data_IF_485768680703
#
_entry.id   IF_485768680703
#
_cell.length_a   1.000
_cell.length_b   1.000
_cell.length_c   1.000
_cell.angle_alpha   90.00
_cell.angle_beta   90.00
_cell.angle_gamma   90.00
#
_symmetry.space_group_name_H-M   'P 1'
#
loop_
_entity.id
_entity.type
_entity.pdbx_description
1 polymer ?
#
# COMPACT_ATOMS: atom_id res chain seq x y z
N UNK A 1 -6.62 13.22 -5.68
CA UNK A 1 -7.45 14.57 -6.38
C UNK A 1 -7.05 15.36 -6.57
N UNK A 2 -6.91 16.43 -5.41
CA UNK A 2 -6.20 17.67 -5.82
C UNK A 2 -4.90 17.94 -6.21
N UNK A 3 -3.98 17.21 -5.40
CA UNK A 3 -2.66 16.36 -5.67
C UNK A 3 -2.35 16.53 -7.22
N UNK A 4 -3.05 15.22 -7.80
CA UNK A 4 -2.98 15.01 -8.80
C UNK A 4 -3.46 15.31 -9.58
N UNK A 5 -4.41 16.37 -9.34
CA UNK A 5 -4.75 17.82 -10.30
C UNK A 5 -3.81 19.09 -10.08
N UNK A 6 -3.40 19.20 -9.22
CA UNK A 6 -1.88 20.57 -9.05
C UNK A 6 -0.46 19.99 -9.18
N UNK A 7 -0.08 18.77 -9.18
CA UNK A 7 1.35 18.24 -9.27
C UNK A 7 1.18 17.14 -10.78
N UNK A 8 2.53 17.28 -11.28
CA UNK A 8 2.88 16.80 -12.32
C UNK A 8 3.69 15.50 -11.60
N UNK A 9 4.01 15.31 -10.65
CA UNK A 9 4.47 14.12 -9.31
C UNK A 9 3.58 13.20 -8.88
N UNK A 10 2.25 13.20 -8.80
CA UNK A 10 1.54 12.90 -8.86
C UNK A 10 0.56 12.16 -10.13
N UNK A 11 0.21 10.65 -9.77
CA UNK A 11 -0.83 10.21 -11.06
C UNK A 11 -2.03 9.42 -10.09
N UNK A 12 -3.18 9.46 -10.30
CA UNK A 12 -4.24 8.32 -9.37
C UNK A 12 -4.59 7.65 -10.51
N UNK A 13 -4.85 6.33 -9.81
CA UNK A 13 -5.24 4.82 -10.81
C UNK A 13 -6.08 4.31 -9.47
N UNK A 14 -6.96 3.95 -10.22
CA UNK A 14 -8.12 3.44 -9.55
C UNK A 14 -8.32 1.89 -10.13
N UNK A 15 -7.33 0.85 -9.01
CA UNK A 15 -7.70 -0.73 -8.70
C UNK A 15 -8.53 -1.35 -9.65
N UNK A 16 -9.92 -0.41 -8.33
CA UNK A 16 -10.99 -1.24 -8.88
C UNK A 16 -11.96 -0.61 -7.87
N UNK A 17 -13.14 -1.42 -7.96
CA UNK A 17 -14.31 -1.34 -6.75
C UNK A 17 -13.67 -2.17 -5.47
N UNK A 18 -14.21 -2.01 -4.51
CA UNK A 18 -14.81 -2.34 -2.79
C UNK A 18 -15.58 -3.38 -2.83
N UNK A 19 -16.10 -4.29 -1.91
CA UNK A 19 -17.11 -4.57 -1.72
C UNK A 19 -18.27 -4.18 -2.17
N UNK A 20 -18.24 -2.75 -1.53
CA UNK A 20 -19.84 -1.73 -1.54
C UNK A 20 -19.49 -0.56 -2.20
N UNK A 21 -18.52 -1.19 -3.60
CA UNK A 21 -18.95 -0.06 -4.27
C UNK A 21 -17.37 0.84 -4.80
N UNK A 22 -16.87 1.15 -3.25
CA UNK A 22 -16.21 2.65 -3.98
C UNK A 22 -14.99 2.17 -4.71
N UNK A 23 -14.56 2.85 -5.05
CA UNK A 23 -12.85 3.16 -5.80
C UNK A 23 -11.88 2.23 -4.77
N UNK A 24 -10.72 1.81 -5.33
CA UNK A 24 -9.82 1.53 -4.12
C UNK A 24 -8.74 2.03 -5.14
N UNK A 25 -8.38 3.58 -5.08
CA UNK A 25 -7.70 4.38 -5.45
C UNK A 25 -5.70 4.14 -4.80
N UNK A 26 -5.16 4.18 -5.74
CA UNK A 26 -3.70 3.77 -5.52
C UNK A 26 -3.18 5.39 -6.56
N UNK A 27 -1.78 5.81 -5.28
CA UNK A 27 -1.32 6.88 -6.04
C UNK A 27 -0.25 6.61 -6.41
N UNK A 28 0.23 7.09 -7.71
CA UNK A 28 1.49 6.83 -8.07
C UNK A 28 2.54 8.17 -7.71
N UNK A 29 3.66 7.86 -7.23
CA UNK A 29 3.94 9.31 -6.96
C UNK A 29 5.57 8.97 -7.23
N UNK A 30 6.18 10.20 -7.88
CA UNK A 30 7.37 9.97 -7.93
C UNK A 30 8.09 11.64 -9.11
N UNK A 31 9.32 11.18 -9.50
CA UNK A 31 9.46 12.62 -10.28
C UNK A 31 9.06 12.92 -11.80
N UNK A 32 8.78 13.66 -12.35
CA UNK A 32 8.09 14.21 -13.89
C UNK A 32 8.61 13.33 -14.66
N UNK A 33 9.71 12.85 -14.93
CA UNK A 33 10.41 12.60 -15.30
C UNK A 33 10.58 10.76 -15.20
N UNK A 34 10.07 10.56 -14.66
CA UNK A 34 10.17 8.87 -13.74
C UNK A 34 8.31 8.57 -14.68
N UNK A 35 7.68 9.22 -14.06
CA UNK A 35 6.47 9.32 -14.74
C UNK A 35 5.79 9.36 -16.13
N UNK A 36 6.73 10.30 -16.62
CA UNK A 36 6.51 10.23 -18.33
C UNK A 36 7.24 9.19 -18.91
N UNK A 37 8.25 8.21 -18.30
CA UNK A 37 8.31 6.74 -18.91
C UNK A 37 7.57 5.57 -17.82
N UNK A 38 6.93 5.79 -16.90
CA UNK A 38 6.28 4.95 -16.19
C UNK A 38 5.93 3.41 -16.76
N UNK A 39 5.81 3.28 -17.89
CA UNK A 39 5.05 2.16 -18.70
C UNK A 39 6.89 1.37 -18.96
N UNK A 40 7.48 2.18 -19.23
CA UNK A 40 8.70 1.65 -19.45
C UNK A 40 9.70 0.98 -18.53
N UNK A 41 9.47 1.74 -16.99
CA UNK A 41 9.77 1.63 -15.80
C UNK A 41 9.40 0.02 -15.19
N UNK A 42 7.68 -0.07 -15.73
CA UNK A 42 7.11 -1.07 -15.20
C UNK A 42 7.58 -2.84 -16.11
N UNK A 43 8.21 -2.27 -17.50
CA UNK A 43 8.64 -3.59 -18.30
C UNK A 43 9.82 -3.35 -17.44
N UNK A 44 10.92 -3.04 -16.58
CA UNK A 44 12.01 -3.10 -16.40
C UNK A 44 11.35 -3.78 -15.34
N UNK A 45 10.74 -3.33 -14.23
CA UNK A 45 10.20 -4.03 -13.27
C UNK A 45 9.92 -5.68 -13.30
N UNK A 46 9.24 -5.45 -14.62
CA UNK A 46 9.06 -7.09 -14.73
C UNK A 46 9.72 -8.04 -15.57
N UNK A 47 11.15 -7.46 -16.22
CA UNK A 47 11.95 -8.31 -16.58
C UNK A 47 12.62 -9.14 -15.16
N UNK A 48 13.10 -7.63 -14.13
CA UNK A 48 13.89 -7.62 -12.74
C UNK A 48 12.97 -8.60 -12.27
N UNK A 49 11.99 -9.01 -12.42
CA UNK A 49 10.71 -9.71 -11.38
C UNK A 49 11.15 -11.26 -12.03
N UNK A 50 10.62 -11.42 -13.31
CA UNK A 50 10.95 -12.96 -14.07
C UNK A 50 12.00 -12.37 -15.25
N UNK A 51 13.36 -12.92 -15.18
CA UNK A 51 14.38 -12.82 -15.97
C UNK A 51 14.00 -13.64 -16.62
N UNK A 52 14.03 -14.98 -16.99
CA UNK A 52 13.58 -16.04 -17.61
C UNK A 52 13.23 -16.06 -19.12
N UNK A 53 13.92 -16.36 -19.68
CA UNK A 53 13.85 -16.26 -21.61
C UNK A 53 14.56 -14.57 -21.64
N UNK A 54 15.05 -14.02 -21.09
CA UNK A 54 15.92 -12.39 -21.28
C UNK A 54 17.39 -13.03 -21.20
N UNK A 55 17.77 -11.75 -22.31
CA UNK A 55 19.48 -12.27 -22.34
C UNK A 55 20.23 -11.82 -21.47
N UNK A 56 21.55 -11.68 -20.94
CA UNK A 56 22.03 -10.96 -20.14
C UNK A 56 21.84 -9.36 -20.46
N UNK A 57 22.33 -8.88 -21.73
CA UNK A 57 22.50 -7.26 -22.22
C UNK A 57 20.81 -7.07 -21.49
N UNK A 58 19.58 -7.79 -21.89
CA UNK A 58 18.06 -6.95 -21.73
C UNK A 58 18.72 -6.94 -19.98
N UNK A 59 18.48 -7.89 -19.25
CA UNK A 59 18.44 -7.96 -17.69
C UNK A 59 19.67 -6.51 -17.57
N UNK A 60 20.52 -6.58 -17.66
CA UNK A 60 21.43 -5.19 -17.58
C UNK A 60 21.02 -4.50 -17.90
N UNK A 61 20.29 -3.87 -19.05
CA UNK A 61 19.37 -2.80 -19.55
C UNK A 61 18.53 -2.10 -18.43
N UNK A 62 17.48 -3.16 -18.08
CA UNK A 62 16.50 -3.51 -17.13
C UNK A 62 17.01 -2.41 -15.86
N UNK A 63 18.35 -2.94 -15.20
CA UNK A 63 18.21 -2.69 -13.64
C UNK A 63 19.05 -1.33 -14.06
N UNK A 64 19.74 -0.97 -15.56
CA UNK A 64 20.53 0.71 -15.49
C UNK A 64 19.55 0.91 -15.93
N UNK A 65 18.11 1.12 -16.18
CA UNK A 65 16.85 1.82 -16.94
C UNK A 65 16.00 2.35 -16.02
N UNK A 66 15.78 0.80 -15.27
CA UNK A 66 14.74 1.18 -13.75
C UNK A 66 15.03 1.69 -13.09
N UNK A 67 13.54 2.23 -12.32
CA UNK A 67 13.76 2.36 -11.06
C UNK A 67 12.68 1.61 -10.23
N UNK A 68 13.29 1.76 -8.70
CA UNK A 68 12.58 0.37 -7.97
C UNK A 68 11.31 0.92 -7.42
N UNK A 69 10.27 0.03 -7.25
CA UNK A 69 8.61 0.67 -7.08
C UNK A 69 8.65 -0.12 -5.50
N UNK A 70 8.04 0.73 -4.80
CA UNK A 70 7.97 0.79 -3.34
C UNK A 70 6.23 0.71 -2.99
N UNK A 71 5.98 -0.36 -3.02
CA UNK A 71 4.08 -0.12 -2.56
C UNK A 71 4.29 0.37 -1.32
N UNK A 72 3.22 0.60 -0.39
CA UNK A 72 2.62 1.40 0.78
C UNK A 72 1.44 0.49 0.92
N UNK A 73 0.79 -0.26 1.88
CA UNK A 73 -0.27 0.05 2.12
C UNK A 73 -0.96 0.40 3.27
N UNK A 74 -2.24 1.15 3.48
CA UNK A 74 -2.72 1.14 4.56
C UNK A 74 -3.91 1.13 5.06
N UNK A 75 -4.39 0.98 6.48
CA UNK A 75 -5.64 0.83 7.12
C UNK A 75 -6.24 -0.75 6.15
N UNK A 76 -5.71 -1.42 6.59
CA UNK A 76 -6.50 -2.61 6.12
C UNK A 76 -7.78 -3.37 6.95
N UNK A 77 -6.88 -3.23 8.25
CA UNK A 77 -7.54 -2.70 9.56
C UNK A 77 -8.61 -1.49 10.04
N UNK A 78 -9.56 -0.93 9.67
CA UNK A 78 -9.98 0.21 9.44
C UNK A 78 -9.52 0.91 10.92
N UNK A 79 -9.88 -0.04 11.96
CA UNK A 79 -9.75 0.61 13.15
C UNK A 79 -7.96 1.23 13.43
N UNK A 80 -7.54 0.79 12.85
CA UNK A 80 -5.77 1.64 12.61
C UNK A 80 -5.86 2.87 12.29
N UNK A 81 -6.48 4.18 12.77
CA UNK A 81 -6.87 5.26 11.85
C UNK A 81 -5.21 5.94 12.08
N UNK A 82 -4.06 5.59 12.51
CA UNK A 82 -2.94 6.32 12.23
C UNK A 82 -2.47 6.25 10.81
N UNK A 83 -2.81 5.02 10.34
CA UNK A 83 -1.88 4.91 8.86
C UNK A 83 -2.62 5.78 7.48
N UNK A 84 -4.08 5.38 7.33
CA UNK A 84 -4.33 6.70 6.43
C UNK A 84 -4.37 7.97 6.76
N UNK A 85 -3.93 8.42 7.72
CA UNK A 85 -3.93 10.18 7.78
C UNK A 85 -2.05 10.25 8.12
N UNK A 86 -1.39 9.26 7.96
CA UNK A 86 -0.02 8.96 7.75
C UNK A 86 -0.16 9.60 6.17
N UNK A 87 -0.88 8.48 5.50
CA UNK A 87 -0.56 8.09 3.84
C UNK A 87 -1.16 9.95 3.11
N UNK A 88 -1.69 10.22 3.85
CA UNK A 88 -2.13 11.32 3.21
C UNK A 88 -1.08 12.84 3.37
N UNK A 89 -0.30 12.88 4.72
CA UNK A 89 1.19 13.30 5.02
C UNK A 89 2.10 12.83 4.14
N UNK A 90 2.57 11.90 3.82
CA UNK A 90 3.49 11.43 2.82
C UNK A 90 2.95 11.34 1.70
N UNK A 91 2.16 11.50 0.97
CA UNK A 91 1.56 11.72 -0.01
C UNK A 91 1.72 13.27 -0.90
N UNK A 92 1.52 13.95 0.29
CA UNK A 92 2.25 15.40 0.47
C UNK A 92 3.24 15.86 0.49
N UNK A 93 4.30 15.25 1.13
CA UNK A 93 5.53 15.44 1.52
C UNK A 93 6.38 15.36 0.28
N UNK A 94 6.31 13.95 -0.59
CA UNK A 94 6.34 13.19 -1.66
C UNK A 94 6.79 13.90 -2.43
N UNK A 95 5.48 15.17 -2.72
CA UNK A 95 4.75 15.54 -4.28
C UNK A 95 5.09 16.84 -4.00
N UNK A 96 5.63 17.74 -3.14
CA UNK A 96 5.25 18.90 -2.63
C UNK A 96 7.40 19.50 -1.72
N UNK A 97 7.63 18.59 -1.35
CA UNK A 97 9.19 18.75 -0.34
C UNK A 97 10.36 18.51 -1.58
N UNK A 98 11.09 19.35 -1.23
CA UNK A 98 12.95 19.52 -1.99
C UNK A 98 13.71 18.82 -0.42
N UNK A 99 12.97 19.08 0.48
CA UNK A 99 13.88 18.52 1.62
C UNK A 99 14.13 16.74 1.59
N UNK A 100 15.65 15.92 1.82
CA UNK A 100 15.47 14.92 2.05
C UNK A 100 14.86 14.15 3.70
N UNK A 101 14.42 13.05 2.92
CA UNK A 101 14.39 12.14 1.89
C UNK A 101 13.31 12.29 0.85
N UNK A 102 12.76 12.75 0.83
CA UNK A 102 11.20 12.76 0.08
C UNK A 102 12.08 12.94 -1.31
N UNK A 103 12.64 13.85 -1.38
CA UNK A 103 13.27 14.56 -3.10
C UNK A 103 13.98 13.19 -3.01
N UNK A 104 14.97 12.54 -2.88
CA UNK A 104 15.47 11.62 -2.87
C UNK A 104 14.70 10.50 -3.80
N UNK A 105 13.70 10.32 -3.01
CA UNK A 105 12.51 9.03 -3.16
C UNK A 105 12.19 9.38 -4.29
N UNK A 106 11.30 10.76 -4.61
CA UNK A 106 10.96 11.03 -5.66
C UNK A 106 12.01 10.71 -6.80
N UNK A 107 13.08 11.44 -6.88
CA UNK A 107 13.98 11.28 -8.38
C UNK A 107 15.09 9.43 -8.25
N UNK A 108 14.38 8.58 -7.25
CA UNK A 108 15.10 7.49 -7.78
C UNK A 108 13.45 6.27 -7.51
N UNK A 109 13.03 6.43 -6.62
CA UNK A 109 11.99 5.49 -6.91
C UNK A 109 10.60 5.79 -7.75
N UNK A 110 9.52 5.36 -7.94
CA UNK A 110 8.35 5.35 -7.87
C UNK A 110 7.38 4.76 -6.61
N UNK A 111 6.98 5.34 -6.23
CA UNK A 111 6.23 5.44 -4.73
C UNK A 111 4.93 4.79 -5.52
N UNK A 112 4.14 3.48 -4.69
CA UNK A 112 2.73 3.38 -4.92
C UNK A 112 2.18 3.15 -3.60
N UNK A 113 1.43 4.61 -3.53
CA UNK A 113 0.64 4.54 -2.16
C UNK A 113 -0.78 4.23 -2.02
N UNK A 114 -1.19 3.40 -1.75
CA UNK A 114 -2.15 2.76 -1.02
C UNK A 114 -2.80 3.33 0.18
N UNK A 115 -3.68 4.45 0.40
CA UNK A 115 -4.23 5.05 1.40
C UNK A 115 -5.32 4.48 2.54
N UNK A 116 -5.86 3.64 1.80
CA UNK A 116 -6.58 2.71 2.50
C UNK A 116 -7.00 1.29 1.59
N UNK A 117 -6.64 0.49 2.43
CA UNK A 117 -6.80 -0.74 1.34
C UNK A 117 -8.64 -1.24 2.31
N UNK A 118 -9.09 -0.66 3.05
CA UNK A 118 -10.45 -1.47 3.33
C UNK A 118 -10.95 0.43 3.49
N UNK A 119 -11.28 0.81 2.11
CA UNK A 119 -11.90 1.98 2.60
C UNK A 119 -13.19 2.03 3.06
N UNK A 120 -14.27 0.92 2.90
CA UNK A 120 -15.96 0.46 3.35
C UNK A 120 -15.44 0.26 5.16
N UNK A 121 -14.51 -0.23 5.69
CA UNK A 121 -14.60 0.13 6.83
C UNK A 121 -14.30 1.12 7.55
N UNK A 122 -13.29 1.81 6.81
CA UNK A 122 -12.77 2.78 7.36
C UNK A 122 -13.78 4.02 7.42
N UNK A 123 -15.20 4.75 6.51
CA UNK A 123 -16.34 5.07 6.80
C UNK A 123 -16.90 4.61 7.75
N UNK A 124 -17.12 3.39 8.47
CA UNK A 124 -17.96 2.71 9.18
C UNK A 124 -17.48 3.21 10.47
N UNK A 125 -15.63 3.32 10.63
CA UNK A 125 -14.86 3.85 11.47
C UNK A 125 -15.26 4.80 11.77
N UNK A 126 -15.26 5.67 10.87
CA UNK A 126 -15.53 7.38 10.90
C UNK A 126 -16.81 8.28 11.18
N UNK A 127 -17.89 6.59 10.51
CA UNK A 127 -19.31 7.28 11.25
C UNK A 127 -19.33 6.94 12.96
N UNK A 128 -18.76 5.70 13.15
CA UNK A 128 -19.13 5.98 14.22
C UNK A 128 -18.53 6.36 15.44
N UNK A 129 -17.13 7.37 15.26
CA UNK A 129 -16.70 7.89 15.33
C UNK A 129 -16.87 9.56 15.96
N UNK A 130 -17.23 9.35 14.58
CA UNK A 130 -18.24 11.23 14.89
C UNK A 130 -19.76 11.05 15.45
N UNK A 131 -20.87 9.78 15.34
CA UNK A 131 -21.57 9.81 16.36
C UNK A 131 -21.07 9.61 18.14
N UNK A 132 -20.31 9.25 18.16
CA UNK A 132 -19.93 9.14 19.89
C UNK A 132 -18.67 10.44 20.39
N UNK A 133 -18.67 10.66 19.25
CA UNK A 133 -17.37 12.17 20.24
C UNK A 133 -18.14 12.93 21.04
N UNK A 134 -17.51 12.70 22.09
CA UNK A 134 -17.97 13.98 23.42
C UNK A 134 -18.99 13.29 23.95
N UNK A 135 -19.34 12.15 23.71
CA UNK A 135 -20.21 11.12 24.44
C UNK A 135 -19.33 10.11 25.39
N UNK A 136 -20.24 9.44 26.67
CA UNK A 136 -19.49 8.73 27.07
C UNK A 136 -18.81 6.84 26.45
N UNK A 137 -19.35 7.13 25.06
CA UNK A 137 -18.64 5.81 24.32
C UNK A 137 -17.90 6.44 23.17
N UNK A 138 -17.21 7.45 23.32
CA UNK A 138 -16.25 8.26 22.11
C UNK A 138 -14.99 7.08 22.12
N UNK A 139 -14.60 6.73 22.99
CA UNK A 139 -13.38 5.72 23.12
C UNK A 139 -14.00 4.07 22.82
N UNK A 140 -15.36 3.62 22.83
CA UNK A 140 -15.82 2.35 22.97
C UNK A 140 -15.17 1.70 21.70
N UNK A 141 -15.33 0.71 21.07
CA UNK A 141 -15.20 -0.41 20.05
C UNK A 141 -16.31 -0.24 18.95
N UNK A 142 -16.07 -0.41 18.28
CA UNK A 142 -16.70 -0.05 16.66
C UNK A 142 -17.68 -1.49 16.92
N UNK A 143 -19.11 -1.47 16.93
CA UNK A 143 -19.86 -2.40 17.64
C UNK A 143 -20.29 -3.53 16.49
N UNK A 144 -19.71 -3.07 15.38
CA UNK A 144 -20.07 -4.72 13.75
C UNK A 144 -18.16 -4.54 13.30
N UNK A 145 -18.33 -5.60 12.45
CA UNK A 145 -17.08 -5.77 11.73
C UNK A 145 -17.02 -4.32 10.88
N UNK A 146 -15.73 -4.06 10.37
CA UNK A 146 -14.99 -3.22 9.10
C UNK A 146 -15.10 -4.19 7.96
N UNK A 147 -15.20 -4.79 7.78
CA UNK A 147 -14.92 -5.72 6.51
C UNK A 147 -16.67 -6.88 6.78
N UNK A 148 -16.43 -6.90 5.14
CA UNK A 148 -18.18 -8.44 5.09
C UNK A 148 -17.56 -9.36 5.68
N UNK A 149 -18.39 -10.11 6.61
CA UNK A 149 -18.08 -11.38 7.17
C UNK A 149 -17.43 -12.61 6.42
N UNK A 150 -16.21 -13.22 6.56
CA UNK A 150 -16.10 -13.85 5.26
C UNK A 150 -15.18 -15.48 6.15
N UNK A 151 -15.62 -15.43 7.71
CA UNK A 151 -14.79 -16.23 8.47
C UNK A 151 -13.61 -16.41 9.13
N UNK A 152 -12.88 -14.69 8.72
CA UNK A 152 -11.47 -14.42 9.08
C UNK A 152 -11.17 -13.34 8.98
N UNK A 153 -10.60 -12.79 9.73
CA UNK A 153 -9.65 -11.68 9.86
C UNK A 153 -9.58 -11.15 8.13
N UNK A 154 -9.63 -9.40 7.50
CA UNK A 154 -8.70 -9.63 6.05
C UNK A 154 -7.62 -9.99 5.77
N UNK A 155 -6.92 -9.41 6.77
CA UNK A 155 -5.48 -9.92 7.11
C UNK A 155 -5.02 -11.42 7.06
N UNK A 156 -5.93 -12.30 6.98
CA UNK A 156 -5.60 -13.63 6.65
C UNK A 156 -6.64 -13.80 5.26
N UNK A 157 -6.52 -13.26 4.43
CA UNK A 157 -6.96 -13.36 3.22
C UNK A 157 -6.32 -13.36 1.66
N UNK A 158 -5.22 -13.26 2.27
CA UNK A 158 -4.00 -13.01 1.15
C UNK A 158 -3.62 -14.37 0.44
N UNK A 159 -4.12 -15.82 1.05
CA UNK A 159 -4.17 -17.12 0.88
C UNK A 159 -5.49 -17.93 -0.19
N UNK A 160 -6.74 -17.19 0.87
CA UNK A 160 -7.99 -17.70 0.24
C UNK A 160 -8.83 -16.73 -0.71
N UNK A 161 -7.86 -15.39 -0.49
CA UNK A 161 -7.93 -14.35 -1.83
C UNK A 161 -9.92 -14.36 -1.94
N UNK A 162 -10.87 -14.69 -0.65
CA UNK A 162 -12.43 -14.23 -0.65
C UNK A 162 -12.86 -13.07 -0.91
N UNK A 163 -12.40 -11.95 -0.33
CA UNK A 163 -12.11 -10.84 -0.11
C UNK A 163 -12.23 -9.76 -1.53
N UNK A 164 -12.45 -8.98 -2.00
CA UNK A 164 -12.56 -8.17 -2.95
C UNK A 164 -11.34 -7.11 -3.40
N UNK A 165 -11.09 -6.71 -2.02
CA UNK A 165 -9.94 -6.45 -1.48
C UNK A 165 -8.75 -6.15 -1.29
N UNK A 166 -8.39 -7.61 -1.18
CA UNK A 166 -7.21 -8.55 -1.18
C UNK A 166 -7.09 -9.50 -2.76
N UNK A 167 -8.30 -9.44 -3.33
CA UNK A 167 -7.83 -9.73 -4.79
C UNK A 167 -7.23 -8.27 -5.61
N UNK A 168 -7.69 -7.26 -5.53
CA UNK A 168 -7.48 -6.28 -6.21
C UNK A 168 -5.68 -5.96 -6.12
N UNK A 169 -5.37 -5.90 -4.35
CA UNK A 169 -4.00 -5.50 -4.16
C UNK A 169 -3.26 -6.58 -4.96
N UNK A 170 -3.51 -7.49 -4.15
CA UNK A 170 -2.65 -8.69 -5.02
C UNK A 170 -2.60 -8.79 -6.48
N UNK A 171 -3.54 -8.68 -7.17
CA UNK A 171 -3.45 -7.88 -8.37
C UNK A 171 -2.25 -6.95 -8.77
N UNK A 172 -2.27 -6.10 -8.01
CA UNK A 172 -1.62 -4.60 -8.10
C UNK A 172 -0.07 -5.11 -7.82
N UNK A 173 0.25 -5.81 -6.90
CA UNK A 173 1.24 -6.23 -6.41
C UNK A 173 2.10 -6.70 -7.16
N UNK A 174 1.58 -8.32 -7.39
CA UNK A 174 2.24 -9.68 -8.49
C UNK A 174 2.31 -9.20 -9.95
N UNK A 175 1.14 -8.99 -10.52
CA UNK A 175 0.68 -8.92 -11.52
C UNK A 175 1.20 -7.42 -12.52
N UNK A 176 0.45 -5.84 -12.01
CA UNK A 176 0.44 -5.47 -12.51
C UNK A 176 1.46 -4.51 -12.22
N UNK A 177 2.05 -3.97 -10.85
CA UNK A 177 3.05 -3.64 -10.88
C UNK A 177 4.80 -4.36 -10.43
N UNK A 178 4.64 -5.18 -9.83
CA UNK A 178 5.83 -6.23 -9.65
C UNK A 178 6.54 -4.86 -8.28
N UNK A 179 6.10 -4.50 -7.16
CA UNK A 179 7.34 -3.72 -6.16
C UNK A 179 8.44 -4.67 -5.95
N UNK A 180 9.48 -3.95 -5.54
CA UNK A 180 10.82 -4.55 -4.96
C UNK A 180 10.87 -4.32 -4.03
N UNK A 181 9.79 -3.51 -3.23
CA UNK A 181 9.39 -3.67 -1.80
C UNK A 181 7.81 -3.12 -1.19
N UNK A 182 7.49 -3.97 -0.69
CA UNK A 182 5.89 -4.09 -0.04
C UNK A 182 6.17 -3.66 1.44
N UNK A 183 5.51 -2.63 2.14
CA UNK A 183 5.62 -2.47 2.93
C UNK A 183 3.92 -2.02 3.34
N UNK A 184 3.83 -2.90 4.35
CA UNK A 184 1.96 -3.11 4.86
C UNK A 184 1.95 -2.12 6.16
N UNK A 185 1.45 -1.10 6.57
CA UNK A 185 1.38 -0.29 7.46
C UNK A 185 0.06 -0.80 8.43
N UNK A 186 0.32 -1.06 8.98
CA UNK A 186 -0.38 -1.21 10.87
C UNK A 186 0.16 -0.87 12.04
N UNK A 187 -1.06 -0.78 12.72
CA UNK A 187 -1.13 -0.20 14.16
C UNK A 187 -1.24 -1.22 14.87
N UNK A 188 0.18 -1.12 15.93
CA UNK A 188 -0.46 -2.15 17.42
C UNK A 188 -1.39 -1.26 18.32
N UNK A 189 -1.78 -2.70 19.09
CA UNK A 189 -2.62 -1.93 20.17
C UNK A 189 -1.51 -1.41 21.35
N UNK A 190 -2.70 -0.23 21.96
CA UNK A 190 -1.79 0.46 23.41
C UNK A 190 -1.01 -0.08 24.46
N UNK A 191 -1.39 -1.46 24.33
CA UNK A 191 -1.00 -1.85 25.85
C UNK A 191 0.11 -2.86 25.69
N UNK A 192 0.51 -3.39 24.41
CA UNK A 192 1.59 -4.50 24.04
C UNK A 192 3.05 -3.81 23.57
N UNK A 193 3.40 -4.90 22.98
CA UNK A 193 5.09 -4.58 22.52
C UNK A 193 4.75 -3.59 21.10
N UNK A 194 5.50 -2.69 21.24
CA UNK A 194 5.77 -1.61 20.09
C UNK A 194 6.21 -1.82 18.57
N UNK A 195 7.26 -2.86 18.68
CA UNK A 195 7.81 -3.13 17.64
C UNK A 195 7.90 -4.85 17.51
N UNK A 196 7.81 -5.08 16.20
CA UNK A 196 8.85 -6.83 16.25
C UNK A 196 9.49 -6.72 15.19
N UNK A 197 10.56 -7.52 15.51
CA UNK A 197 11.79 -7.59 14.47
C UNK A 197 12.23 -9.33 14.47
N UNK A 198 12.75 -9.61 12.98
CA UNK A 198 13.04 -11.22 12.99
C UNK A 198 14.17 -11.14 13.79
N UNK A 199 14.81 -12.71 14.28
CA UNK A 199 13.72 -13.91 14.06
C UNK A 199 12.47 -13.81 15.25
N UNK A 200 11.70 -14.34 14.67
CA UNK A 200 10.18 -15.01 14.99
C UNK A 200 10.47 -15.98 16.03
N UNK A 201 9.62 -16.21 17.10
CA UNK A 201 9.94 -17.53 17.60
C UNK A 201 9.12 -18.67 17.14
N UNK A 202 10.10 -19.99 17.08
CA UNK A 202 9.56 -21.01 16.69
C UNK A 202 8.34 -21.28 16.27
N UNK A 203 7.60 -21.75 15.73
CA UNK A 203 8.30 -22.41 14.64
C UNK A 203 7.98 -21.82 13.90
N UNK A 204 9.09 -21.45 12.89
CA UNK A 204 9.60 -20.73 11.34
C UNK A 204 9.08 -21.94 10.30
N UNK A 205 8.51 -21.29 9.31
CA UNK A 205 7.96 -22.90 7.84
C UNK A 205 9.00 -22.53 7.93
N UNK A 206 10.15 -24.64 7.63
CA UNK A 206 11.08 -24.78 7.54
C UNK A 206 11.39 -24.99 5.70
N UNK A 207 10.54 -24.74 5.14
CA UNK A 207 10.71 -23.96 3.26
C UNK A 207 10.99 -22.70 3.22
N UNK A 208 10.96 -21.94 4.17
CA UNK A 208 11.23 -20.60 3.99
C UNK A 208 12.54 -19.98 4.55
N UNK A 209 13.38 -19.79 4.02
CA UNK A 209 14.29 -18.52 4.08
C UNK A 209 14.05 -17.81 5.18
N UNK A 210 14.28 -17.87 6.27
CA UNK A 210 14.63 -16.59 7.61
C UNK A 210 15.39 -15.31 6.90
N UNK A 211 15.64 -15.19 6.23
CA UNK A 211 16.86 -14.17 5.41
C UNK A 211 17.93 -14.04 6.34
#
# INVERSE_FOLDING_TARGET
EKLDAESARVELRTLGKTTEGRDLVLAVISSEANLARLERLKECAAICTDPRGKTREQRLAAVEQGAPFLFVSCAMHATECAAPQFAMQLAWELATSDEEPYRAAREHCVVLLLPSTNPDGLDRVAEWYRNTVRTPHEASELPELYQLYCGHDNNRDWFALTQQETKLVTRALYFDWKPQVYWDVHQQGSKQERLFVPPFRDPLDPNLDPG
#
